data_IF_155679493914
#
_entry.id   IF_155679493914
#
_cell.length_a   1.000
_cell.length_b   1.000
_cell.length_c   1.000
_cell.angle_alpha   90.00
_cell.angle_beta   90.00
_cell.angle_gamma   90.00
#
_symmetry.space_group_name_H-M   'P 1'
#
loop_
_entity.id
_entity.type
_entity.pdbx_description
1 polymer ?
#
# COMPACT_ATOMS: atom_id res chain seq x y z
N UNK A 1 -24.41 -6.33 11.53
CA UNK A 1 -25.05 -4.92 11.46
C UNK A 1 -25.00 -4.17 12.64
N UNK A 2 -23.95 -3.32 12.84
CA UNK A 2 -23.94 -2.41 13.88
C UNK A 2 -24.91 -1.17 13.19
N UNK A 3 -25.81 -1.32 13.89
CA UNK A 3 -27.19 -0.06 13.76
C UNK A 3 -26.67 0.85 14.55
N UNK A 4 -26.23 2.00 14.31
CA UNK A 4 -25.72 3.38 15.02
C UNK A 4 -27.09 4.04 15.35
N UNK A 5 -27.76 3.93 16.35
CA UNK A 5 -28.56 4.07 16.95
C UNK A 5 -28.66 6.19 16.39
N UNK A 6 -29.52 7.10 16.03
CA UNK A 6 -30.00 8.04 15.86
C UNK A 6 -29.39 9.07 17.11
N UNK A 7 -28.27 9.48 17.19
CA UNK A 7 -27.33 9.70 18.62
C UNK A 7 -25.82 10.07 18.68
N UNK A 8 -25.54 8.65 18.40
CA UNK A 8 -23.63 8.44 18.22
C UNK A 8 -23.32 9.16 17.31
N UNK A 9 -22.43 10.69 17.30
CA UNK A 9 -21.92 10.95 16.91
C UNK A 9 -20.62 10.35 16.44
N UNK A 10 -19.91 10.01 15.39
CA UNK A 10 -18.67 9.32 15.09
C UNK A 10 -17.71 9.84 15.63
N UNK A 11 -17.02 9.43 16.67
CA UNK A 11 -15.72 10.14 17.50
C UNK A 11 -14.41 9.80 17.06
N UNK A 12 -13.48 10.25 17.39
CA UNK A 12 -11.76 9.48 16.99
C UNK A 12 -11.79 8.06 18.00
N UNK A 13 -12.02 7.69 19.20
CA UNK A 13 -12.30 6.58 19.61
C UNK A 13 -12.97 5.79 18.97
N UNK A 14 -13.71 5.90 18.64
CA UNK A 14 -14.93 4.53 17.88
C UNK A 14 -13.98 4.34 16.73
N UNK A 15 -13.30 5.74 16.10
CA UNK A 15 -12.86 5.33 15.03
C UNK A 15 -11.57 4.38 14.99
N UNK A 16 -10.65 4.49 16.23
CA UNK A 16 -9.28 3.69 16.78
C UNK A 16 -10.18 2.21 17.12
N UNK A 17 -11.42 2.13 17.84
CA UNK A 17 -11.95 0.73 17.70
C UNK A 17 -12.46 0.38 16.65
N UNK A 18 -12.42 0.60 15.54
CA UNK A 18 -12.97 0.31 13.98
C UNK A 18 -11.52 -0.31 13.49
N UNK A 19 -11.01 0.75 13.80
CA UNK A 19 -9.69 0.76 12.18
C UNK A 19 -8.55 0.20 13.19
N UNK A 20 -8.31 -0.82 13.55
CA UNK A 20 -7.23 -1.91 14.56
C UNK A 20 -6.52 -2.99 13.47
N UNK A 21 -5.55 -3.13 13.25
CA UNK A 21 -5.03 -4.43 12.56
C UNK A 21 -5.19 -5.15 12.85
N UNK A 22 -6.13 -6.33 11.90
CA UNK A 22 -6.52 -7.22 12.45
C UNK A 22 -5.31 -8.86 12.36
N UNK A 23 -4.28 -8.68 11.85
CA UNK A 23 -3.10 -9.89 11.87
C UNK A 23 -1.36 -8.91 12.22
N UNK A 24 -0.49 -9.78 12.58
CA UNK A 24 0.22 -9.33 12.95
C UNK A 24 1.83 -10.70 12.47
N UNK A 25 0.97 -11.81 11.93
CA UNK A 25 2.57 -12.18 11.37
C UNK A 25 2.95 -11.42 10.58
N UNK A 26 3.83 -10.69 10.97
CA UNK A 26 4.84 -10.00 10.32
C UNK A 26 5.85 -10.53 9.62
N UNK A 27 6.64 -11.70 9.96
CA UNK A 27 7.59 -12.68 9.13
C UNK A 27 6.69 -13.15 8.00
N UNK A 28 5.65 -13.98 8.11
CA UNK A 28 4.59 -14.28 6.54
C UNK A 28 4.43 -13.40 6.10
N UNK A 29 4.36 -12.02 6.37
CA UNK A 29 3.51 -10.79 5.74
C UNK A 29 5.53 -10.04 4.57
N UNK A 30 6.62 -10.27 5.67
CA UNK A 30 7.60 -9.88 4.94
C UNK A 30 8.39 -11.22 4.12
N UNK A 31 8.26 -12.17 4.15
CA UNK A 31 8.28 -13.39 3.18
C UNK A 31 7.50 -13.27 1.58
N UNK A 32 5.98 -12.70 1.61
CA UNK A 32 5.58 -12.56 0.88
C UNK A 32 5.76 -11.54 -0.23
N UNK A 33 6.59 -10.27 0.68
CA UNK A 33 6.86 -8.82 0.00
C UNK A 33 8.68 -9.18 -0.77
N UNK A 34 9.10 -9.95 0.31
CA UNK A 34 10.86 -10.36 0.04
C UNK A 34 10.87 -11.04 -1.60
N UNK A 35 9.78 -11.95 -1.76
CA UNK A 35 9.33 -12.69 -2.42
C UNK A 35 9.14 -12.11 -4.29
N UNK A 36 8.63 -11.02 -4.33
CA UNK A 36 8.40 -10.10 -5.16
C UNK A 36 9.08 -9.29 -5.49
N UNK A 37 10.21 -9.17 -4.36
CA UNK A 37 10.70 -7.75 -4.89
C UNK A 37 11.35 -7.43 -6.09
N UNK A 38 12.06 -8.24 -6.52
CA UNK A 38 12.57 -8.00 -8.05
C UNK A 38 11.63 -7.86 -9.42
N UNK A 39 9.45 -8.11 -9.10
CA UNK A 39 8.82 -7.49 -9.61
C UNK A 39 8.68 -5.44 -9.37
N UNK A 40 9.36 -5.52 -8.39
CA UNK A 40 9.01 -3.97 -7.90
C UNK A 40 10.35 -2.89 -8.58
N UNK A 41 11.10 -3.58 -9.39
CA UNK A 41 12.17 -2.92 -9.71
C UNK A 41 11.41 -1.94 -11.19
N UNK A 42 12.26 -0.48 -10.47
CA UNK A 42 11.70 0.74 -11.74
C UNK A 42 12.18 0.55 -12.82
N UNK A 43 10.96 -0.23 -13.58
CA UNK A 43 10.86 -0.30 -15.39
C UNK A 43 10.86 1.19 -15.96
N UNK A 44 11.65 1.62 -16.58
CA UNK A 44 11.96 2.79 -17.14
C UNK A 44 10.67 3.33 -17.77
N UNK A 45 9.74 3.03 -17.83
CA UNK A 45 8.55 3.14 -18.55
C UNK A 45 7.54 3.80 -17.91
N UNK A 46 7.52 4.34 -16.82
CA UNK A 46 6.64 5.14 -16.24
C UNK A 46 7.00 6.88 -15.81
N UNK A 47 7.20 7.46 -16.55
CA UNK A 47 7.33 9.34 -16.75
C UNK A 47 6.48 9.56 -15.80
N UNK A 48 6.81 10.78 -14.80
CA UNK A 48 6.09 11.62 -14.06
C UNK A 48 5.19 12.05 -14.48
N UNK A 49 5.08 12.00 -15.49
CA UNK A 49 3.71 13.31 -16.73
C UNK A 49 2.29 11.99 -16.89
N UNK A 50 2.86 10.83 -16.40
CA UNK A 50 2.04 9.45 -16.80
C UNK A 50 1.54 8.84 -15.85
N UNK A 51 2.05 9.25 -14.24
CA UNK A 51 1.48 8.38 -13.30
C UNK A 51 0.53 9.72 -12.69
N UNK A 52 -0.63 9.28 -12.41
CA UNK A 52 -1.89 9.68 -11.63
C UNK A 52 -1.78 10.86 -10.57
N UNK A 53 -0.94 9.66 -9.68
CA UNK A 53 -0.57 9.86 -8.26
C UNK A 53 0.16 11.04 -8.34
N UNK A 54 1.58 10.79 -9.15
CA UNK A 54 2.43 11.76 -9.17
C UNK A 54 1.87 13.08 -9.60
N UNK A 55 1.02 13.22 -10.55
CA UNK A 55 0.26 14.42 -11.28
C UNK A 55 -1.00 14.69 -10.22
N UNK A 56 -1.19 14.30 -9.26
CA UNK A 56 -2.40 14.74 -8.44
C UNK A 56 -1.70 15.48 -7.04
N UNK A 57 0.29 14.78 -7.04
CA UNK A 57 0.72 15.82 -5.96
C UNK A 57 1.50 17.34 -6.72
N UNK A 58 1.64 17.11 -7.78
CA UNK A 58 1.76 18.39 -8.62
C UNK A 58 0.61 19.76 -8.72
N UNK A 59 0.01 18.86 -8.65
CA UNK A 59 -1.66 19.41 -8.99
C UNK A 59 -1.81 20.09 -7.75
N UNK A 60 -1.63 19.78 -6.85
CA UNK A 60 -1.60 20.23 -4.66
C UNK A 60 -0.59 20.89 -4.42
N UNK A 61 0.20 21.06 -5.06
CA UNK A 61 1.62 21.39 -4.30
C UNK A 61 2.72 21.95 -5.64
N UNK A 62 3.45 22.88 -5.16
CA UNK A 62 4.35 22.89 -6.23
C UNK A 62 5.81 22.52 -5.31
N UNK A 63 6.28 21.10 -5.82
CA UNK A 63 7.60 20.70 -5.27
C UNK A 63 8.91 21.53 -5.39
N UNK A 64 9.87 21.46 -4.67
CA UNK A 64 11.06 22.03 -4.82
C UNK A 64 12.58 21.33 -4.23
N UNK A 65 13.18 21.66 -4.79
CA UNK A 65 14.77 21.90 -3.95
C UNK A 65 14.60 21.58 -2.70
N UNK A 66 13.86 22.21 -1.95
CA UNK A 66 14.13 22.57 -0.35
C UNK A 66 13.31 21.58 0.43
N UNK A 67 12.41 20.79 -0.17
CA UNK A 67 11.68 20.09 0.39
C UNK A 67 12.51 18.85 1.14
N UNK A 68 11.51 18.42 2.35
CA UNK A 68 12.21 16.83 2.71
C UNK A 68 10.80 15.92 2.72
N UNK A 69 11.52 14.75 2.09
CA UNK A 69 9.76 13.77 1.68
C UNK A 69 10.24 12.59 2.18
N UNK A 70 8.92 11.57 3.48
CA UNK A 70 8.84 10.66 3.49
C UNK A 70 8.24 10.00 2.88
N UNK A 71 8.19 8.60 2.12
CA UNK A 71 7.56 7.53 1.45
C UNK A 71 7.53 6.48 2.45
N UNK A 72 6.08 6.23 2.79
CA UNK A 72 5.52 5.20 4.26
C UNK A 72 5.71 3.82 2.80
N UNK A 73 6.01 2.79 3.22
CA UNK A 73 6.18 1.47 2.84
C UNK A 73 6.67 1.63 1.10
N UNK A 74 7.61 2.37 1.21
CA UNK A 74 8.59 2.92 -0.55
C UNK A 74 8.39 1.79 -1.20
N UNK A 75 8.53 0.27 -1.01
CA UNK A 75 8.98 -1.22 -1.62
C UNK A 75 10.26 -0.74 -2.15
N UNK A 76 10.79 -1.25 -3.63
CA UNK A 76 11.87 -0.87 -3.96
C UNK A 76 11.99 0.67 -4.24
N UNK A 77 11.34 1.42 -3.85
CA UNK A 77 11.36 3.17 -4.11
C UNK A 77 11.42 3.62 -5.37
N UNK A 78 10.26 3.23 -6.02
CA UNK A 78 9.83 3.49 -7.52
C UNK A 78 9.36 5.04 -7.08
N UNK A 79 8.28 5.49 -6.19
CA UNK A 79 8.11 6.52 -6.32
C UNK A 79 9.25 7.65 -5.40
N UNK A 80 9.71 6.71 -4.59
CA UNK A 80 11.09 7.74 -3.84
C UNK A 80 11.37 8.39 -4.69
N UNK A 81 12.27 7.46 -5.89
CA UNK A 81 13.49 7.71 -6.79
C UNK A 81 12.73 8.80 -7.49
N UNK A 82 11.22 8.69 -8.12
CA UNK A 82 10.47 9.70 -9.14
C UNK A 82 10.54 11.29 -8.44
N UNK A 83 10.09 11.32 -7.10
CA UNK A 83 9.95 12.31 -6.50
C UNK A 83 11.14 13.16 -6.33
N UNK A 84 12.34 12.21 -6.27
CA UNK A 84 13.47 12.57 -6.08
C UNK A 84 13.90 13.84 -7.06
N UNK A 85 13.53 13.85 -8.27
CA UNK A 85 13.59 14.34 -9.53
C UNK A 85 13.42 16.28 -9.04
N UNK A 86 12.24 16.10 -8.37
CA UNK A 86 11.96 17.65 -8.04
C UNK A 86 11.49 18.26 -6.57
N UNK A 87 12.16 17.22 -5.74
CA UNK A 87 12.75 17.67 -4.18
C UNK A 87 13.71 17.29 -3.89
N UNK A 88 14.51 17.73 -2.92
CA UNK A 88 15.54 18.00 -1.87
C UNK A 88 16.30 16.46 -1.63
N UNK A 89 15.63 15.89 -0.70
CA UNK A 89 15.61 14.70 -0.07
C UNK A 89 14.25 13.69 -0.19
N UNK A 90 15.05 12.55 -0.40
CA UNK A 90 13.71 11.15 -0.19
C UNK A 90 14.16 10.77 1.10
N UNK A 91 13.26 10.03 1.83
CA UNK A 91 13.73 8.78 2.83
C UNK A 91 12.08 8.03 2.28
N UNK A 92 12.59 6.89 2.04
CA UNK A 92 11.69 5.94 1.65
C UNK A 92 11.74 4.81 3.10
N UNK A 93 11.04 4.32 3.78
CA UNK A 93 10.70 3.60 4.84
C UNK A 93 10.25 1.95 4.26
N UNK A 94 10.60 0.81 4.18
CA UNK A 94 9.79 -0.29 4.37
C UNK A 94 10.37 -1.22 5.02
N UNK A 95 10.10 -2.33 5.78
CA UNK A 95 9.60 -3.06 6.50
C UNK A 95 10.88 -4.74 6.04
N UNK A 96 10.47 -4.79 4.31
CA UNK A 96 11.11 -6.19 3.47
C UNK A 96 12.71 -5.46 3.33
N UNK A 97 13.49 -6.05 3.95
CA UNK A 97 15.09 -5.94 3.63
C UNK A 97 15.32 -6.23 2.11
N UNK A 98 14.19 -7.08 1.64
CA UNK A 98 14.82 -7.40 -0.30
C UNK A 98 14.34 -5.94 -0.64
N UNK A 99 13.14 -5.29 -0.26
CA UNK A 99 12.51 -4.64 -1.12
C UNK A 99 13.85 -2.88 -0.78
N UNK A 100 13.94 -2.71 -0.07
CA UNK A 100 15.20 -1.84 0.58
C UNK A 100 16.80 -2.15 -0.37
N UNK A 101 16.92 -3.54 -0.35
CA UNK A 101 18.20 -3.95 -0.86
C UNK A 101 17.93 -3.55 -1.97
N UNK A 102 16.93 -3.79 -2.90
CA UNK A 102 16.66 -3.70 -4.44
C UNK A 102 16.44 -1.82 -4.95
N UNK A 103 15.96 -1.18 -3.44
CA UNK A 103 16.21 -0.22 -4.20
C UNK A 103 17.52 0.88 -3.78
N UNK A 104 18.40 0.35 -2.44
CA UNK A 104 19.63 1.13 -2.91
C UNK A 104 20.54 0.50 -4.26
N UNK A 105 20.60 -0.48 -4.23
CA UNK A 105 21.00 -0.80 -5.45
C UNK A 105 20.94 -0.01 -6.86
N UNK A 106 19.89 -0.07 -6.65
CA UNK A 106 19.02 1.26 -8.09
C UNK A 106 19.59 2.58 -7.95
N UNK A 107 19.31 2.87 -6.85
CA UNK A 107 20.10 4.49 -6.53
C UNK A 107 21.49 4.75 -6.41
N UNK A 108 22.37 3.07 -6.26
CA UNK A 108 23.71 2.99 -6.46
C UNK A 108 24.04 3.18 -8.20
N UNK A 109 23.47 2.24 -8.82
CA UNK A 109 23.34 2.19 -10.16
C UNK A 109 23.05 3.64 -10.89
N UNK A 110 21.94 3.92 -10.81
CA UNK A 110 21.66 5.22 -11.42
C UNK A 110 22.11 6.59 -10.71
N UNK A 111 22.83 6.35 -9.81
CA UNK A 111 23.82 7.66 -9.15
C UNK A 111 22.90 8.84 -8.84
N UNK A 112 21.40 8.33 -8.23
CA UNK A 112 20.65 9.22 -7.23
C UNK A 112 21.04 9.51 -5.93
N UNK A 113 21.70 10.74 -5.74
CA UNK A 113 22.28 11.29 -4.72
C UNK A 113 21.51 11.27 -3.38
N UNK A 114 19.80 11.90 -3.78
CA UNK A 114 19.08 12.38 -2.81
C UNK A 114 17.86 11.82 -1.80
N UNK A 115 18.21 10.71 -2.21
CA UNK A 115 17.32 9.12 -2.16
C UNK A 115 18.37 8.42 -0.77
N UNK A 116 17.26 8.14 0.20
CA UNK A 116 18.06 7.04 1.17
C UNK A 116 16.61 6.19 1.58
N UNK A 117 16.93 5.13 1.97
CA UNK A 117 16.51 3.98 2.15
C UNK A 117 16.39 3.26 3.94
N UNK A 118 15.43 3.07 4.38
CA UNK A 118 15.48 2.69 5.94
C UNK A 118 14.67 1.64 6.07
N UNK A 119 15.40 0.39 6.53
CA UNK A 119 14.52 -1.19 6.75
C UNK A 119 13.91 -0.69 8.31
N UNK A 120 12.81 -0.37 8.43
CA UNK A 120 11.42 0.12 9.40
C UNK A 120 10.47 -0.63 9.15
N UNK A 121 9.79 -1.02 10.21
CA UNK A 121 8.39 -1.46 10.07
C UNK A 121 8.07 -0.27 11.05
N UNK A 122 6.84 0.25 9.88
CA UNK A 122 6.29 1.58 10.20
C UNK A 122 4.89 1.22 11.20
N UNK A 123 4.32 0.32 11.81
CA UNK A 123 3.51 -0.05 12.52
C UNK A 123 3.99 -0.18 14.22
N UNK A 124 5.88 -0.85 13.78
CA UNK A 124 6.28 -0.80 15.62
C UNK A 124 7.61 -0.07 15.79
N UNK A 125 7.69 1.01 14.47
CA UNK A 125 8.88 1.50 14.63
C UNK A 125 8.45 2.96 15.79
N UNK A 126 9.51 3.69 16.79
CA UNK A 126 9.02 4.96 17.50
C UNK A 126 8.86 6.02 16.49
N UNK A 127 7.41 6.33 16.21
CA UNK A 127 7.42 7.97 15.51
C UNK A 127 7.82 8.45 15.72
N UNK A 128 8.21 8.95 17.06
CA UNK A 128 9.34 9.94 17.18
C UNK A 128 10.48 10.51 16.35
N UNK A 129 10.85 9.27 16.04
CA UNK A 129 12.10 9.23 14.80
C UNK A 129 11.69 9.69 13.36
N UNK A 130 10.46 10.33 13.38
CA UNK A 130 10.14 10.74 11.75
C UNK A 130 9.07 12.01 12.21
N UNK A 131 8.57 12.50 13.95
CA UNK A 131 7.77 13.36 13.77
C UNK A 131 8.07 14.84 13.54
N UNK A 132 7.16 15.74 12.57
CA UNK A 132 7.60 16.89 12.08
C UNK A 132 8.69 17.13 11.67
N UNK A 133 9.47 16.08 10.67
CA UNK A 133 10.38 16.24 10.14
C UNK A 133 10.42 16.71 8.53
N UNK A 134 9.34 15.88 8.19
CA UNK A 134 9.07 15.81 6.59
C UNK A 134 8.56 17.47 6.08
N UNK A 135 8.48 17.83 4.74
CA UNK A 135 7.87 18.85 4.18
C UNK A 135 6.37 18.26 3.81
N UNK A 136 6.50 16.88 3.20
CA UNK A 136 5.51 16.00 2.37
C UNK A 136 5.77 14.64 3.13
N UNK A 137 4.45 14.28 3.45
CA UNK A 137 4.85 12.64 3.95
C UNK A 137 3.24 11.64 2.92
N UNK A 138 4.21 11.02 2.41
CA UNK A 138 3.46 10.06 1.40
C UNK A 138 3.10 8.29 1.63
N UNK A 139 2.26 8.07 1.28
CA UNK A 139 1.84 6.28 1.25
C UNK A 139 1.39 5.86 0.25
N UNK A 140 1.84 5.61 -0.80
CA UNK A 140 1.25 4.74 -1.94
C UNK A 140 0.93 3.30 -2.14
N UNK A 141 -0.21 2.57 -2.04
CA UNK A 141 -0.81 1.50 -2.45
C UNK A 141 0.40 0.18 -1.45
N UNK A 142 0.27 1.00 -0.39
CA UNK A 142 1.06 0.07 0.63
C UNK A 142 0.33 -0.79 1.87
N UNK A 143 0.68 -1.60 2.32
CA UNK A 143 0.09 -1.96 3.63
C UNK A 143 0.41 -1.71 4.87
N UNK A 144 1.64 -0.56 5.10
CA UNK A 144 2.77 0.16 5.57
C UNK A 144 1.34 0.96 6.84
N UNK A 145 -0.09 1.29 5.84
CA UNK A 145 -0.82 2.03 6.48
C UNK A 145 -2.10 1.80 6.60
N UNK A 146 -2.47 0.73 7.20
CA UNK A 146 -3.66 0.06 7.78
C UNK A 146 -4.64 0.11 8.72
N UNK A 147 -4.03 0.80 9.99
CA UNK A 147 -4.68 1.34 10.92
C UNK A 147 -4.60 2.51 11.18
N UNK A 148 -5.24 2.58 12.60
CA UNK A 148 -5.28 4.20 13.21
C UNK A 148 -3.80 5.13 13.37
N UNK A 149 -3.96 4.52 14.11
CA UNK A 149 -2.13 3.98 15.06
C UNK A 149 -0.67 4.56 13.95
N UNK A 150 -0.59 3.71 12.84
CA UNK A 150 -0.07 4.01 11.99
C UNK A 150 -0.16 5.17 10.57
N UNK A 151 -1.81 5.24 10.61
CA UNK A 151 -2.57 6.53 9.80
C UNK A 151 -1.75 7.79 10.84
N UNK A 152 -2.06 7.81 11.90
CA UNK A 152 -1.77 9.28 13.04
C UNK A 152 -0.36 9.36 12.48
N UNK A 153 0.56 8.32 12.78
CA UNK A 153 2.34 8.13 12.77
C UNK A 153 2.77 9.06 11.54
N UNK A 154 1.95 8.93 10.18
CA UNK A 154 1.81 9.03 9.26
C UNK A 154 1.56 10.45 9.23
N UNK A 155 0.81 11.26 9.84
CA UNK A 155 0.33 12.71 9.74
C UNK A 155 1.29 13.18 10.69
N UNK A 156 1.85 12.26 12.01
CA UNK A 156 2.61 13.98 12.25
C UNK A 156 3.90 13.72 12.34
N UNK A 157 4.58 12.54 11.61
CA UNK A 157 5.91 13.12 10.76
C UNK A 157 5.98 13.92 9.60
N UNK A 158 4.04 14.45 9.17
CA UNK A 158 4.93 16.18 8.33
C UNK A 158 4.58 17.21 9.15
N UNK A 159 5.13 18.12 8.72
CA UNK A 159 5.09 19.77 8.98
C UNK A 159 3.93 20.08 8.17
N UNK A 160 3.55 19.73 6.45
CA UNK A 160 2.44 21.01 5.86
C UNK A 160 1.78 19.60 4.81
N UNK A 161 2.47 18.91 4.15
CA UNK A 161 1.32 18.19 3.53
C UNK A 161 1.67 16.70 3.67
N UNK A 162 0.39 15.54 3.26
CA UNK A 162 0.39 14.20 3.46
C UNK A 162 -0.56 13.62 1.70
N UNK A 163 0.00 12.99 2.05
CA UNK A 163 -1.00 12.46 0.46
C UNK A 163 -1.11 10.76 0.87
N UNK A 164 -2.28 9.81 0.58
CA UNK A 164 -2.15 8.78 0.52
C UNK A 164 -2.96 8.21 -0.43
N UNK A 165 -2.78 6.99 -1.10
CA UNK A 165 -3.38 6.38 -2.24
C UNK A 165 -3.50 4.70 -1.86
N UNK A 166 -4.86 4.18 -1.74
CA UNK A 166 -5.07 3.13 -1.78
C UNK A 166 -6.14 2.15 -2.69
N UNK A 167 -6.19 1.09 -3.05
CA UNK A 167 -6.46 0.48 -4.13
C UNK A 167 -8.07 0.54 -3.12
N UNK A 168 -9.26 0.95 -3.96
CA UNK A 168 -10.52 0.77 -3.13
C UNK A 168 -11.02 0.07 -4.66
N UNK A 169 -12.57 -0.50 -4.31
CA UNK A 169 -13.82 -0.60 -4.83
C UNK A 169 -12.79 -2.19 -6.38
N UNK A 170 -11.91 -3.02 -5.41
CA UNK A 170 -11.21 -3.53 -6.40
C UNK A 170 -12.34 -4.65 -6.48
N UNK A 171 -11.95 -5.27 -8.01
CA UNK A 171 -12.55 -6.53 -9.04
C UNK A 171 -11.69 -7.69 -8.74
N UNK A 172 -11.34 -8.26 -8.07
CA UNK A 172 -10.43 -9.50 -8.14
C UNK A 172 -11.34 -10.64 -8.42
N UNK A 173 -11.16 -11.10 -10.03
CA UNK A 173 -12.36 -12.23 -9.87
C UNK A 173 -11.03 -13.87 -9.63
N UNK A 174 -10.17 -13.82 -9.51
CA UNK A 174 -9.32 -14.70 -9.76
C UNK A 174 -9.11 -15.35 -7.98
N UNK A 175 -8.62 -14.03 -7.08
CA UNK A 175 -8.74 -14.12 -6.24
C UNK A 175 -9.56 -14.57 -4.94
N UNK A 176 -10.65 -13.78 -5.17
CA UNK A 176 -12.18 -13.62 -4.67
C UNK A 176 -12.57 -14.77 -4.96
N UNK A 177 -12.36 -15.74 -5.76
CA UNK A 177 -12.69 -16.96 -6.35
C UNK A 177 -11.96 -18.11 -5.30
N UNK A 178 -10.76 -17.65 -4.96
CA UNK A 178 -9.44 -18.75 -4.22
C UNK A 178 -9.81 -18.83 -3.36
N UNK A 179 -9.93 -17.18 -2.56
CA UNK A 179 -10.76 -16.82 -0.58
C UNK A 179 -11.98 -17.67 -0.75
N UNK A 180 -12.57 -17.92 -1.80
CA UNK A 180 -13.73 -18.16 -1.03
C UNK A 180 -13.90 -19.93 -0.99
N UNK A 181 -12.74 -20.37 -1.81
CA UNK A 181 -12.45 -22.08 -1.98
C UNK A 181 -12.01 -21.89 -0.66
N UNK A 182 -10.87 -21.20 -0.16
CA UNK A 182 -10.69 -21.52 1.49
C UNK A 182 -11.19 -21.35 2.22
N UNK A 183 -12.59 -20.21 2.23
CA UNK A 183 -13.46 -19.89 3.47
C UNK A 183 -13.01 -18.75 4.08
N UNK A 184 -12.43 -17.64 3.13
CA UNK A 184 -11.50 -16.88 4.02
C UNK A 184 -12.32 -15.56 4.48
N UNK A 185 -12.43 -15.47 5.85
CA UNK A 185 -13.41 -14.98 6.94
C UNK A 185 -13.48 -13.18 6.64
N UNK A 186 -12.43 -12.41 5.64
CA UNK A 186 -11.43 -11.26 5.88
C UNK A 186 -12.64 -10.91 4.29
N UNK A 187 -13.19 -11.78 3.35
CA UNK A 187 -13.96 -11.69 2.23
C UNK A 187 -14.96 -10.48 2.55
N UNK A 188 -15.46 -10.24 3.80
CA UNK A 188 -16.18 -9.38 4.04
C UNK A 188 -15.35 -8.06 4.22
N UNK A 189 -14.29 -7.76 4.31
CA UNK A 189 -13.20 -6.72 4.86
C UNK A 189 -13.83 -5.31 4.60
N UNK A 190 -13.95 -4.49 5.56
CA UNK A 190 -14.50 -3.08 5.39
C UNK A 190 -13.29 -2.41 4.64
N UNK A 191 -13.85 -1.88 3.61
CA UNK A 191 -12.85 -0.38 3.15
C UNK A 191 -12.96 0.87 4.36
N UNK A 192 -11.27 0.97 4.62
CA UNK A 192 -10.83 1.70 5.35
C UNK A 192 -10.88 3.26 5.01
N UNK A 193 -11.08 3.28 3.75
CA UNK A 193 -10.81 5.31 3.41
C UNK A 193 -12.02 5.96 4.26
N UNK A 194 -13.09 5.00 4.62
CA UNK A 194 -14.50 6.04 5.33
C UNK A 194 -13.56 6.51 6.67
N UNK A 195 -13.08 5.22 7.15
CA UNK A 195 -12.32 5.84 8.69
C UNK A 195 -11.13 7.00 8.49
N UNK A 196 -10.65 6.64 7.67
CA UNK A 196 -9.14 7.50 7.01
C UNK A 196 -9.91 8.97 6.93
N UNK A 197 -11.43 9.00 6.34
CA UNK A 197 -11.26 10.32 5.88
C UNK A 197 -12.14 10.98 7.41
N UNK A 198 -12.73 10.41 8.01
CA UNK A 198 -13.16 10.66 9.48
C UNK A 198 -12.67 10.82 10.28
N UNK A 199 -11.25 10.43 10.28
CA UNK A 199 -10.62 10.57 11.23
C UNK A 199 -10.17 12.12 11.20
N UNK A 200 -9.58 12.49 9.58
CA UNK A 200 -8.80 13.29 9.06
C UNK A 200 -9.77 14.72 9.25
N UNK A 201 -11.24 14.18 8.80
CA UNK A 201 -11.98 15.53 9.59
C UNK A 201 -12.55 15.81 10.66
N UNK A 202 -12.38 14.98 11.70
CA UNK A 202 -12.30 15.54 13.36
C UNK A 202 -11.13 15.66 13.51
N UNK A 203 -9.69 15.55 12.62
CA UNK A 203 -8.72 16.51 13.74
C UNK A 203 -8.99 17.45 13.21
N UNK A 204 -9.83 18.03 12.07
CA UNK A 204 -10.15 19.53 11.66
C UNK A 204 -9.61 19.59 10.52
N UNK A 205 -8.99 18.73 9.51
CA UNK A 205 -8.08 18.78 7.80
C UNK A 205 -9.29 18.72 7.34
N UNK A 206 -8.82 19.48 6.01
CA UNK A 206 -9.95 19.39 4.67
C UNK A 206 -9.72 18.33 3.58
N UNK A 207 -9.54 17.05 3.76
CA UNK A 207 -9.04 16.40 2.20
C UNK A 207 -9.97 16.41 1.34
N UNK A 208 -8.88 16.45 0.80
CA UNK A 208 -9.04 16.36 -0.97
C UNK A 208 -9.04 15.28 -1.38
N UNK A 209 -9.92 14.80 -2.56
CA UNK A 209 -10.10 13.30 -2.98
C UNK A 209 -9.66 13.55 -4.64
N UNK A 210 -9.26 11.82 -4.82
CA UNK A 210 -8.80 12.32 -6.54
C UNK A 210 -9.36 10.43 -6.84
N UNK A 211 -10.22 9.90 -7.95
CA UNK A 211 -10.19 8.78 -8.21
C UNK A 211 -9.86 8.59 -10.01
N UNK A 212 -9.26 7.78 -9.72
CA UNK A 212 -8.20 7.04 -10.56
C UNK A 212 -8.55 5.80 -11.09
N UNK A 213 -9.47 5.01 -12.15
CA UNK A 213 -9.86 3.57 -12.41
C UNK A 213 -8.53 3.04 -13.04
N UNK A 214 -8.29 2.20 -12.53
CA UNK A 214 -6.91 1.28 -12.94
C UNK A 214 -6.89 -0.05 -13.58
N UNK A 215 -6.52 -0.81 -14.46
CA UNK A 215 -6.40 -2.14 -14.50
C UNK A 215 -4.94 -2.48 -14.48
N UNK A 216 -4.72 -3.70 -13.31
CA UNK A 216 -3.33 -4.63 -13.47
C UNK A 216 -4.14 -5.66 -13.97
N UNK A 217 -2.72 -5.90 -14.75
CA UNK A 217 -2.94 -7.00 -15.45
C UNK A 217 -1.67 -7.45 -14.74
N UNK A 218 -1.97 -9.56 -15.22
CA UNK A 218 -0.55 -10.06 -14.49
C UNK A 218 -0.59 -11.56 -15.23
N UNK A 219 0.14 -12.09 -16.02
CA UNK A 219 0.39 -13.13 -16.33
C UNK A 219 1.30 -14.44 -15.65
N UNK A 220 1.06 -15.29 -15.22
CA UNK A 220 1.29 -16.75 -14.46
C UNK A 220 1.33 -17.75 -15.18
N UNK A 221 2.51 -18.42 -14.90
CA UNK A 221 2.03 -19.81 -15.37
C UNK A 221 1.27 -20.45 -14.18
N UNK A 222 0.44 -21.71 -13.90
CA UNK A 222 -0.45 -22.18 -13.10
C UNK A 222 0.55 -22.58 -11.96
N UNK A 223 1.70 -22.79 -12.22
CA UNK A 223 2.64 -22.77 -11.01
C UNK A 223 3.28 -22.19 -10.24
N UNK A 224 3.71 -20.50 -10.41
CA UNK A 224 3.80 -19.64 -10.12
C UNK A 224 2.31 -18.52 -9.64
N UNK A 225 1.41 -18.90 -10.04
CA UNK A 225 0.21 -18.26 -9.81
C UNK A 225 -0.45 -19.38 -8.57
N UNK A 226 -0.61 -20.71 -8.55
CA UNK A 226 0.04 -21.11 -7.12
C UNK A 226 0.62 -20.99 -6.11
N UNK A 227 1.82 -20.69 -6.76
CA UNK A 227 2.48 -20.26 -5.11
C UNK A 227 2.49 -18.94 -5.18
N UNK A 228 1.73 -17.80 -5.37
CA UNK A 228 2.03 -16.93 -5.27
C UNK A 228 0.56 -16.54 -4.71
N UNK A 229 -0.95 -17.24 -4.72
CA UNK A 229 -1.80 -17.39 -4.06
C UNK A 229 -1.72 -18.20 -2.55
N UNK A 230 -0.91 -18.97 -2.73
CA UNK A 230 -1.27 -20.21 -1.30
C UNK A 230 -0.22 -19.37 -0.71
N UNK A 231 0.85 -18.26 -1.02
CA UNK A 231 1.82 -17.37 0.03
C UNK A 231 1.02 -16.29 0.86
N UNK A 232 -0.11 -15.61 -0.27
CA UNK A 232 -1.14 -14.51 0.37
C UNK A 232 -2.05 -15.52 1.15
N UNK A 233 -2.59 -16.22 0.58
CA UNK A 233 -3.59 -17.30 2.19
C UNK A 233 -2.84 -17.38 3.27
N UNK A 234 -1.88 -18.15 3.10
CA UNK A 234 -1.06 -18.44 4.41
C UNK A 234 -0.41 -17.07 5.43
N UNK A 235 -0.48 -15.97 4.83
CA UNK A 235 -0.21 -15.09 5.40
C UNK A 235 -1.28 -14.30 6.04
N UNK A 236 -2.48 -15.02 5.68
CA UNK A 236 -4.04 -14.43 6.35
C UNK A 236 -4.78 -15.37 7.12
N UNK A 237 -4.83 -16.42 6.88
CA UNK A 237 -5.15 -18.00 7.16
C UNK A 237 -4.16 -19.52 7.26
N UNK A 238 -4.50 -20.23 8.20
CA UNK A 238 -4.39 -21.47 8.15
C UNK A 238 -4.45 -22.27 7.12
N UNK A 239 -4.12 -22.75 5.96
CA UNK A 239 -4.69 -23.87 5.06
C UNK A 239 -3.98 -25.10 5.23
N UNK A 240 -4.89 -26.20 5.13
CA UNK A 240 -4.46 -27.83 4.87
C UNK A 240 -4.24 -27.98 3.14
N UNK A 241 -3.41 -28.94 2.77
CA UNK A 241 -3.58 -29.59 2.10
C UNK A 241 -4.91 -29.89 0.91
N UNK A 242 -6.16 -29.58 1.24
CA UNK A 242 -7.22 -30.45 0.43
C UNK A 242 -7.79 -28.73 -0.26
N UNK A 243 -7.75 -27.67 1.07
CA UNK A 243 -7.38 -26.24 0.37
C UNK A 243 -6.83 -26.02 -1.10
N UNK A 244 -5.11 -26.53 -0.93
CA UNK A 244 -4.06 -26.22 -1.55
C UNK A 244 -4.51 -27.09 -2.71
N UNK A 245 -5.16 -28.32 -2.75
CA UNK A 245 -5.36 -28.96 -3.94
C UNK A 245 -6.49 -28.56 -4.59
N UNK A 246 -7.84 -27.56 -4.15
CA UNK A 246 -8.46 -27.24 -4.46
C UNK A 246 -8.59 -25.78 -5.57
N UNK A 247 -7.07 -24.69 -4.85
CA UNK A 247 -6.86 -23.80 -5.18
C UNK A 247 -5.65 -24.19 -7.10
N UNK A 248 -4.84 -25.36 -6.50
CA UNK A 248 -4.37 -25.97 -7.49
C UNK A 248 -6.03 -26.42 -9.12
N UNK A 249 -6.46 -27.22 -8.98
CA UNK A 249 -7.19 -27.88 -9.82
C UNK A 249 -8.51 -26.03 -9.88
N UNK A 250 -8.83 -25.40 -9.20
CA UNK A 250 -9.18 -23.84 -10.23
C UNK A 250 -8.67 -22.82 -10.79
N UNK A 251 -6.80 -22.99 -10.66
CA UNK A 251 -5.87 -22.12 -11.52
C UNK A 251 -6.02 -22.99 -12.36
N UNK A 252 -6.06 -24.67 -12.60
CA UNK A 252 -5.83 -25.40 -13.50
C UNK A 252 -7.10 -25.12 -14.82
N UNK A 253 -8.31 -24.86 -14.10
CA UNK A 253 -9.25 -24.98 -14.55
C UNK A 253 -9.71 -23.32 -15.77
N UNK A 254 -9.05 -22.48 -14.95
CA UNK A 254 -8.81 -21.16 -15.92
C UNK A 254 -7.96 -20.52 -16.58
N UNK A 255 -6.90 -21.44 -16.31
CA UNK A 255 -5.46 -21.44 -17.56
C UNK A 255 -5.99 -21.78 -19.21
N UNK A 256 -5.32 -20.76 -19.87
CA UNK A 256 -5.03 -21.24 -21.36
C UNK A 256 -3.88 -21.38 -21.56
N UNK A 257 -3.39 -22.30 -22.55
CA UNK A 257 -1.95 -22.72 -22.04
C UNK A 257 -0.76 -22.64 -21.09
N UNK A 258 -1.10 -23.53 -20.10
CA UNK A 258 -0.41 -23.03 -18.92
C UNK A 258 -0.58 -21.94 -18.26
N UNK A 259 -1.21 -20.46 -18.71
CA UNK A 259 -1.10 -19.14 -18.37
C UNK A 259 -2.16 -19.14 -17.50
N UNK A 260 -2.28 -18.41 -16.32
CA UNK A 260 -3.38 -17.65 -15.71
C UNK A 260 -3.04 -15.97 -16.10
N UNK A 261 -3.73 -15.65 -16.73
CA UNK A 261 -4.31 -14.16 -17.21
C UNK A 261 -4.56 -13.35 -16.45
N UNK A 262 -4.65 -12.50 -15.39
CA UNK A 262 -5.57 -11.66 -14.80
C UNK A 262 -5.56 -10.53 -15.00
N UNK A 263 -6.96 -9.69 -14.72
CA UNK A 263 -6.84 -8.62 -15.43
C UNK A 263 -7.86 -7.91 -13.78
N UNK A 264 -7.26 -7.09 -13.21
CA UNK A 264 -7.79 -6.99 -11.83
C UNK A 264 -8.28 -5.33 -12.02
N UNK A 265 -9.30 -5.47 -11.52
CA UNK A 265 -10.18 -3.02 -12.04
C UNK A 265 -9.99 -2.74 -10.38
N UNK A 266 -9.82 -1.75 -9.70
CA UNK A 266 -9.60 -1.14 -8.88
C UNK A 266 -9.46 0.26 -8.95
N UNK A 267 -10.35 1.26 -8.51
CA UNK A 267 -10.16 2.57 -8.28
C UNK A 267 -9.21 2.82 -6.93
N UNK A 268 -8.12 3.98 -7.87
CA UNK A 268 -6.99 4.01 -6.45
C UNK A 268 -7.68 5.51 -6.13
N UNK A 269 -7.94 5.33 -4.94
CA UNK A 269 -8.05 6.57 -4.47
C UNK A 269 -7.06 7.38 -3.62
N UNK A 270 -6.92 8.44 -3.65
CA UNK A 270 -5.89 9.40 -3.12
C UNK A 270 -6.42 10.64 -2.72
N UNK A 271 -5.72 10.80 -1.52
CA UNK A 271 -6.34 11.31 -0.22
C UNK A 271 -5.27 12.56 -0.63
N UNK A 272 -5.42 14.05 -0.28
CA UNK A 272 -4.69 15.04 0.24
C UNK A 272 -5.09 15.83 1.22
N UNK A 273 -4.31 16.31 2.21
CA UNK A 273 -4.51 17.09 3.27
C UNK A 273 -3.10 17.99 3.64
N UNK A 274 -3.51 19.34 4.25
CA UNK A 274 -2.52 19.93 4.87
C UNK A 274 -2.70 20.19 6.30
N UNK A 275 -1.31 19.72 6.61
CA UNK A 275 -1.15 19.52 8.58
C UNK A 275 -1.41 21.13 9.32
#
# INVERSE_FOLDING_TARGET
>A
NISYGVGDMLDINTIKELWVRKFEDVVSEIAVWDSVASEYLLEEKNNFKEDPFLQFMEEKIQLSQNMEVLDVGCGAGAYSCRIAERVGNVTGVDFSPRMIEEGQHYVERNHIKNVQFLERNWHTCDGEEFKGKYDIVFAHTTPAVIDYDSFKKMNDASKKYCFISKPTRRNDCVYDEIRKIAGDPSLKKRDDMPLLFDALWLWGYHPELRYDPVVWKSERTVEEAEQWYLRRLKANMRIDTYIEKQVEDYLQSISVNNVVSEAIEVTLTSVFWTV
#
